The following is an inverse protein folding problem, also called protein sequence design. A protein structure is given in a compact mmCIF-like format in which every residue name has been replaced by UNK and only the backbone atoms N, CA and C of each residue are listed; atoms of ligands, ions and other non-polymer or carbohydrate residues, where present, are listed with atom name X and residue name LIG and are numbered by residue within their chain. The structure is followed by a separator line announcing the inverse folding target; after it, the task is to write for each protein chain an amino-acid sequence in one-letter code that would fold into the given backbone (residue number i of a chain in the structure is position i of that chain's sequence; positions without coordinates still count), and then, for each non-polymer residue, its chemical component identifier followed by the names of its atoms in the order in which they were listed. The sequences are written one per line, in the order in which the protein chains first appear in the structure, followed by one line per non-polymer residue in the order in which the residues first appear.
data_IF_740698469497
#
_entry.id   IF_740698469497
#
_cell.length_a   1.000
_cell.length_b   1.000
_cell.length_c   1.000
_cell.angle_alpha   90.00
_cell.angle_beta   90.00
_cell.angle_gamma   90.00
#
_symmetry.space_group_name_H-M   'P 1'
#
loop_
_entity.id
_entity.type
_entity.pdbx_description
1 polymer ?
#
# COMPACT_ATOMS: atom_id res chain seq x y z
N UNK A 1 16.04 -9.44 -8.94
CA UNK A 1 15.64 -8.74 -9.47
C UNK A 1 15.79 -7.16 -8.57
N UNK A 2 16.74 -6.18 -8.55
CA UNK A 2 16.94 -4.83 -8.13
C UNK A 2 15.95 -3.83 -9.09
N UNK A 3 14.75 -3.66 -8.36
CA UNK A 3 14.06 -2.58 -9.00
C UNK A 3 14.77 -1.35 -9.10
N UNK A 4 14.98 -0.85 -10.51
CA UNK A 4 14.56 0.30 -11.22
C UNK A 4 14.66 1.91 -10.57
N UNK A 5 15.75 2.04 -9.82
CA UNK A 5 16.41 3.07 -9.77
C UNK A 5 17.79 3.34 -9.49
N UNK A 6 17.77 3.56 -11.17
CA UNK A 6 19.45 4.34 -11.25
C UNK A 6 20.92 3.73 -10.72
N UNK A 7 21.61 4.64 -9.91
CA UNK A 7 22.30 4.43 -8.87
C UNK A 7 21.90 4.78 -7.99
N UNK A 8 21.82 4.16 -6.93
CA UNK A 8 21.14 4.59 -5.51
C UNK A 8 22.32 5.16 -4.86
N UNK A 9 23.62 5.43 -4.76
CA UNK A 9 24.68 5.92 -4.21
C UNK A 9 24.39 7.82 -4.91
N UNK A 10 23.69 8.30 -6.28
CA UNK A 10 23.80 9.45 -6.34
C UNK A 10 22.30 9.74 -5.91
N UNK A 11 21.37 9.04 -6.15
CA UNK A 11 20.11 9.14 -6.03
C UNK A 11 19.54 9.50 -4.73
N UNK A 12 20.22 9.30 -3.39
CA UNK A 12 19.90 9.47 -2.29
C UNK A 12 20.13 10.65 -1.94
N UNK A 13 21.48 11.27 -2.37
CA UNK A 13 21.89 12.69 -2.37
C UNK A 13 21.13 13.59 -3.17
N UNK A 14 20.54 13.56 -4.25
CA UNK A 14 20.04 14.51 -5.06
C UNK A 14 18.64 14.34 -4.35
N UNK A 15 17.96 13.59 -3.78
CA UNK A 15 16.41 13.58 -3.36
C UNK A 15 16.62 14.26 -2.15
N UNK A 16 17.45 13.89 -1.17
CA UNK A 16 17.99 14.70 0.32
C UNK A 16 17.87 16.54 -0.28
N UNK A 17 18.85 16.75 -0.56
CA UNK A 17 18.93 17.74 -1.11
C UNK A 17 17.43 18.66 -2.14
N UNK A 18 16.60 17.64 -2.26
CA UNK A 18 15.70 18.47 -3.34
C UNK A 18 14.68 18.65 -2.16
N UNK A 19 14.36 18.05 -1.20
CA UNK A 19 13.40 18.01 0.29
C UNK A 19 14.26 19.09 1.19
N UNK A 20 15.47 19.33 1.47
CA UNK A 20 15.86 20.37 1.98
C UNK A 20 15.43 22.05 1.54
N UNK A 21 15.05 21.97 0.00
CA UNK A 21 14.90 22.73 -0.76
C UNK A 21 13.31 23.05 -0.54
N UNK A 22 12.42 22.58 0.06
CA UNK A 22 11.33 22.51 0.62
C UNK A 22 10.03 22.64 0.00
N UNK A 23 10.62 22.08 -1.38
CA UNK A 23 9.59 21.81 -2.31
C UNK A 23 7.53 22.33 -2.97
N UNK A 24 7.45 22.84 -3.85
CA UNK A 24 6.16 22.69 -3.94
C UNK A 24 5.53 21.55 -3.73
N UNK A 25 3.91 21.68 -3.63
CA UNK A 25 3.17 20.43 -3.83
C UNK A 25 2.46 20.44 -5.18
N UNK A 26 3.56 19.64 -5.77
CA UNK A 26 3.39 19.13 -7.56
C UNK A 26 3.76 17.82 -7.64
N UNK A 27 3.54 17.67 -9.00
CA UNK A 27 4.28 16.30 -9.41
C UNK A 27 5.40 16.12 -9.24
N UNK A 28 6.46 16.93 -8.71
CA UNK A 28 7.76 16.69 -9.23
C UNK A 28 7.94 16.13 -6.98
N UNK A 29 7.01 16.76 -6.39
CA UNK A 29 7.18 15.88 -5.06
C UNK A 29 6.46 14.91 -4.69
N UNK A 30 5.48 14.51 -5.64
CA UNK A 30 4.60 13.20 -5.39
C UNK A 30 6.41 12.11 -6.15
N UNK A 31 6.67 12.24 -7.18
CA UNK A 31 7.58 11.70 -7.91
C UNK A 31 9.07 11.38 -7.33
N UNK A 32 9.04 12.47 -6.26
CA UNK A 32 10.58 12.64 -5.02
C UNK A 32 9.93 11.45 -3.98
N UNK A 33 8.85 11.28 -3.79
CA UNK A 33 8.39 10.25 -2.45
C UNK A 33 8.47 9.47 -3.24
N UNK A 34 7.78 8.78 -3.95
CA UNK A 34 7.36 7.68 -4.65
C UNK A 34 9.33 6.75 -4.95
N UNK A 35 10.06 7.61 -5.82
CA UNK A 35 11.35 7.37 -5.66
C UNK A 35 11.92 7.11 -4.47
N UNK A 36 11.71 7.94 -3.12
CA UNK A 36 12.22 7.72 -1.97
C UNK A 36 11.66 6.62 -1.44
N UNK A 37 10.70 6.01 -1.36
CA UNK A 37 10.60 5.10 -0.97
C UNK A 37 10.51 3.69 -1.29
N UNK A 38 10.67 3.80 -2.37
CA UNK A 38 11.71 2.59 -3.18
C UNK A 38 13.27 2.31 -3.09
N UNK A 39 13.94 3.29 -2.62
CA UNK A 39 15.38 3.92 -2.16
C UNK A 39 15.51 3.02 -0.83
N UNK A 40 14.35 3.30 0.14
CA UNK A 40 14.13 2.41 1.17
C UNK A 40 13.99 1.53 1.27
N UNK A 41 13.70 0.86 0.22
CA UNK A 41 12.60 -1.07 0.68
C UNK A 41 13.93 -1.53 0.94
N UNK A 42 12.97 -2.36 1.87
CA UNK A 42 14.07 -2.54 2.75
C UNK A 42 14.54 -4.11 2.30
N UNK A 43 15.20 -5.19 2.78
CA UNK A 43 16.11 -6.50 2.22
C UNK A 43 14.90 -7.18 2.67
N UNK A 44 14.65 -8.45 2.34
CA UNK A 44 14.05 -9.18 3.13
C UNK A 44 13.83 -9.37 4.29
N UNK A 45 15.16 -9.39 4.87
CA UNK A 45 15.14 -9.20 6.34
C UNK A 45 15.30 -8.23 7.35
N UNK A 46 14.86 -7.12 6.46
CA UNK A 46 14.82 -5.49 7.02
C UNK A 46 13.40 -5.13 8.28
N UNK A 47 13.91 -4.61 9.02
CA UNK A 47 13.15 -4.36 10.06
C UNK A 47 11.63 -3.81 9.95
N UNK A 48 10.86 -4.22 11.09
CA UNK A 48 9.53 -3.18 10.76
C UNK A 48 9.40 -1.97 10.54
N UNK A 49 10.41 -0.81 11.00
CA UNK A 49 10.77 0.25 11.46
C UNK A 49 11.37 0.53 10.04
N UNK A 50 12.02 0.13 8.94
CA UNK A 50 12.79 0.57 7.78
C UNK A 50 11.40 0.17 7.09
N UNK A 51 10.13 -0.86 6.59
CA UNK A 51 9.01 -1.21 6.81
C UNK A 51 8.02 -0.05 6.11
N UNK A 52 8.07 0.58 7.82
CA UNK A 52 7.02 1.44 7.81
C UNK A 52 7.79 3.46 7.31
N UNK A 53 8.91 3.54 7.52
CA UNK A 53 9.70 4.42 7.21
C UNK A 53 9.39 4.27 5.39
N UNK A 54 9.75 3.46 4.30
CA UNK A 54 9.49 3.57 3.29
C UNK A 54 7.60 3.50 3.18
N UNK A 55 6.83 2.84 3.84
CA UNK A 55 5.55 3.39 3.33
C UNK A 55 5.03 4.49 3.74
N UNK A 56 5.56 5.58 4.37
CA UNK A 56 5.38 6.75 4.79
C UNK A 56 5.75 7.46 3.73
N UNK A 57 6.61 7.60 2.77
CA UNK A 57 6.49 7.84 1.31
C UNK A 57 5.45 7.72 0.48
N UNK A 58 5.02 6.50 0.80
CA UNK A 58 3.86 6.66 -0.59
C UNK A 58 2.79 7.27 -0.07
N UNK A 59 2.46 7.01 1.45
CA UNK A 59 1.61 7.87 2.12
C UNK A 59 1.63 9.40 1.75
N UNK A 60 2.65 10.15 1.55
CA UNK A 60 3.36 11.30 1.74
C UNK A 60 2.67 11.48 -0.03
N UNK A 61 3.23 10.64 -0.85
CA UNK A 61 2.57 10.89 -2.64
C UNK A 61 1.62 11.10 -2.57
N UNK A 62 0.56 10.04 -1.95
CA UNK A 62 -0.98 9.59 -1.80
C UNK A 62 -1.36 11.30 -1.54
N UNK A 63 -1.57 11.61 -0.47
CA UNK A 63 -2.07 13.13 0.15
C UNK A 63 -1.61 14.33 -0.78
N UNK A 64 -0.23 14.15 -1.46
CA UNK A 64 -0.45 15.32 -2.63
C UNK A 64 -0.87 14.96 -3.13
N UNK A 65 -1.06 13.77 -3.85
CA UNK A 65 -1.56 13.71 -5.15
C UNK A 65 -3.22 13.39 -5.39
N UNK A 66 -3.76 13.82 -4.22
CA UNK A 66 -5.24 13.41 -4.50
C UNK A 66 -6.10 14.33 -3.88
N UNK A 67 -5.18 15.89 -3.83
CA UNK A 67 -5.21 17.40 -3.39
C UNK A 67 -5.57 17.92 -5.44
N UNK A 68 -5.23 17.34 -6.10
CA UNK A 68 -4.71 17.93 -7.64
C UNK A 68 -5.31 17.28 -8.51
N UNK A 69 -6.34 17.09 -9.17
CA UNK A 69 -6.92 16.41 -10.43
C UNK A 69 -6.19 15.77 -11.12
N UNK A 70 -5.17 16.85 -11.77
CA UNK A 70 -3.79 15.97 -12.96
C UNK A 70 -3.17 15.45 -11.82
N UNK A 71 -3.17 15.23 -11.12
CA UNK A 71 -2.11 13.90 -10.10
C UNK A 71 -3.20 13.14 -9.43
N UNK A 72 -3.80 13.16 -9.86
CA UNK A 72 -4.90 11.45 -9.24
C UNK A 72 -3.94 10.08 -10.06
N UNK A 73 -3.63 9.93 -10.87
CA UNK A 73 -3.04 8.91 -11.86
C UNK A 73 -1.94 8.37 -10.66
N UNK A 74 -0.98 9.37 -9.77
CA UNK A 74 -0.04 9.20 -9.25
C UNK A 74 -0.37 8.35 -7.55
N UNK A 75 -1.74 8.39 -7.52
CA UNK A 75 -2.25 7.71 -6.55
C UNK A 75 -2.21 6.13 -6.65
N UNK A 76 -2.66 5.75 -7.71
CA UNK A 76 -2.64 4.66 -8.51
C UNK A 76 -1.05 3.61 -8.26
N UNK A 77 -0.86 4.89 -9.01
CA UNK A 77 0.62 4.64 -8.51
C UNK A 77 1.92 4.49 -7.68
N UNK A 78 1.35 5.48 -6.49
CA UNK A 78 1.87 4.64 -5.02
C UNK A 78 1.41 3.40 -4.24
N UNK A 79 0.20 3.44 -4.84
CA UNK A 79 -0.51 2.00 -4.30
C UNK A 79 0.22 1.02 -4.42
N UNK A 80 0.63 0.65 -6.00
CA UNK A 80 1.32 -0.17 -7.05
C UNK A 80 2.65 -0.59 -6.03
N UNK A 81 3.51 0.53 -6.06
CA UNK A 81 4.88 1.15 -5.38
C UNK A 81 5.04 0.81 -4.16
N UNK A 82 4.00 1.10 -3.01
CA UNK A 82 3.57 0.46 -1.83
C UNK A 82 3.15 -1.03 -1.99
N UNK A 83 2.36 -1.43 -2.69
CA UNK A 83 2.60 -3.05 -2.50
C UNK A 83 4.06 -3.75 -2.85
N UNK A 84 4.31 -3.24 -3.71
CA UNK A 84 5.99 -3.69 -4.32
C UNK A 84 7.07 -3.78 -2.99
N UNK A 85 7.02 -2.40 -2.43
CA UNK A 85 8.08 -2.44 -1.40
C UNK A 85 7.61 -3.31 -0.07
N UNK A 86 6.56 -3.42 -0.06
CA UNK A 86 6.07 -4.07 1.49
C UNK A 86 6.07 -5.00 1.36
N UNK A 87 5.74 -6.06 -0.07
CA UNK A 87 5.79 -7.25 0.03
C UNK A 87 6.82 -8.32 0.83
N UNK A 88 7.45 -8.06 1.41
CA UNK A 88 8.33 -8.83 2.10
C UNK A 88 7.93 -9.07 3.33
N UNK A 89 7.15 -8.27 3.77
CA UNK A 89 6.69 -8.11 5.08
C UNK A 89 5.00 -8.46 5.23
N UNK A 90 4.48 -9.34 3.86
CA UNK A 90 3.07 -9.64 3.99
C UNK A 90 3.10 -10.70 4.27
N UNK A 91 4.12 -11.61 4.79
CA UNK A 91 4.39 -12.89 5.29
C UNK A 91 3.60 -13.10 6.58
N UNK A 92 3.08 -14.39 6.64
CA UNK A 92 2.37 -14.65 8.35
C UNK A 92 3.30 -13.81 9.27
N UNK A 93 2.91 -13.80 10.56
CA UNK A 93 3.43 -13.49 11.19
C UNK A 93 4.12 -11.82 11.41
N UNK A 94 3.82 -11.20 10.12
CA UNK A 94 4.49 -10.03 9.95
C UNK A 94 3.78 -8.68 9.57
N UNK A 95 2.66 -9.11 9.23
CA UNK A 95 1.73 -8.05 8.30
C UNK A 95 1.13 -7.18 8.98
N UNK A 96 0.82 -7.56 10.45
CA UNK A 96 -0.03 -6.63 11.23
C UNK A 96 0.53 -5.31 11.20
N UNK A 97 1.77 -5.02 11.41
CA UNK A 97 2.55 -3.76 11.51
C UNK A 97 2.12 -2.10 9.94
N UNK A 98 1.40 -3.33 9.09
CA UNK A 98 0.84 -2.95 7.59
C UNK A 98 -0.11 -2.68 7.49
N UNK A 99 -0.85 -3.11 8.26
CA UNK A 99 -2.34 -2.26 8.94
C UNK A 99 -2.68 -0.92 8.73
N UNK A 100 -2.10 -0.24 9.41
CA UNK A 100 -1.93 1.48 9.63
C UNK A 100 -1.97 1.89 7.89
N UNK A 101 -0.83 1.51 7.55
CA UNK A 101 -0.60 2.30 5.63
C UNK A 101 -1.31 1.68 4.87
N UNK A 102 -1.86 0.36 5.26
CA UNK A 102 -2.52 -0.18 3.40
C UNK A 102 -4.03 0.24 3.72
N UNK A 103 -4.35 0.42 5.19
CA UNK A 103 -5.68 1.10 5.11
C UNK A 103 -5.38 2.75 4.87
N UNK A 104 -4.44 3.84 4.37
CA UNK A 104 -4.66 5.00 4.00
C UNK A 104 -4.21 4.56 2.68
N UNK A 105 -3.82 3.92 2.15
CA UNK A 105 -3.45 3.49 0.54
C UNK A 105 -5.00 3.62 0.63
N UNK A 106 -5.32 2.12 0.73
CA UNK A 106 -6.79 1.93 0.00
C UNK A 106 -7.97 3.04 0.10
N UNK A 107 -8.05 3.87 1.12
CA UNK A 107 -8.70 5.14 1.13
C UNK A 107 -8.50 5.88 0.45
N UNK A 108 -7.02 6.28 -0.05
CA UNK A 108 -6.72 7.32 -1.06
C UNK A 108 -7.32 6.91 -2.52
N UNK A 109 -7.54 5.70 -2.87
CA UNK A 109 -7.90 5.12 -4.04
C UNK A 109 -9.20 5.36 -3.56
N UNK A 110 -10.31 4.90 -2.72
CA UNK A 110 -11.37 5.21 -2.37
C UNK A 110 -12.03 6.46 -2.59
N UNK A 111 -11.09 7.44 -1.88
CA UNK A 111 -11.75 8.90 -2.23
C UNK A 111 -11.71 9.41 -3.41
N UNK A 112 -11.12 8.86 -4.85
CA UNK A 112 -11.08 9.10 -5.94
C UNK A 112 -11.76 8.39 -6.91
N UNK A 113 -12.46 7.02 -6.11
CA UNK A 113 -13.32 5.94 -6.58
C UNK A 113 -12.33 5.45 -8.13
N UNK A 114 -11.19 4.93 -7.68
CA UNK A 114 -10.05 4.24 -8.85
C UNK A 114 -11.06 3.41 -9.45
N UNK A 115 -10.65 3.39 -10.65
CA UNK A 115 -11.39 2.34 -11.38
C UNK A 115 -11.28 1.08 -11.55
N UNK A 116 -9.75 1.17 -10.88
CA UNK A 116 -9.57 -0.16 -11.43
C UNK A 116 -9.55 -1.57 -10.07
N UNK A 117 -10.66 -1.66 -10.21
CA UNK A 117 -11.49 -2.60 -9.14
C UNK A 117 -11.08 -3.88 -8.68
N UNK A 118 -10.41 -4.77 -9.87
CA UNK A 118 -9.32 -5.45 -9.48
C UNK A 118 -8.70 -5.37 -8.28
N UNK A 119 -7.45 -4.04 -9.08
CA UNK A 119 -6.62 -3.58 -8.01
C UNK A 119 -7.20 -3.30 -6.15
N UNK A 120 -8.63 -2.42 -6.44
CA UNK A 120 -8.93 -1.98 -4.64
C UNK A 120 -9.21 -3.15 -4.37
N UNK A 121 -9.99 -4.36 -4.86
CA UNK A 121 -10.57 -5.81 -4.36
C UNK A 121 -8.81 -6.43 -3.82
N UNK A 122 -7.57 -6.53 -4.37
CA UNK A 122 -6.77 -7.49 -4.04
C UNK A 122 -6.13 -6.47 -3.15
N UNK A 123 -6.49 -5.47 -2.84
CA UNK A 123 -5.76 -4.63 -1.37
C UNK A 123 -6.45 -4.72 -0.52
N UNK A 124 -7.95 -4.99 -0.36
CA UNK A 124 -8.88 -5.53 0.41
C UNK A 124 -8.67 -6.23 1.07
N UNK A 125 -8.31 -7.40 0.20
CA UNK A 125 -8.16 -8.83 0.34
C UNK A 125 -6.84 -9.05 1.34
N UNK A 126 -5.68 -8.26 1.18
CA UNK A 126 -4.78 -8.14 1.44
C UNK A 126 -4.63 -7.63 2.78
N UNK A 127 -5.65 -6.28 3.32
CA UNK A 127 -5.93 -5.62 4.29
C UNK A 127 -6.64 -6.72 5.17
N UNK A 128 -7.32 -7.67 4.73
CA UNK A 128 -7.86 -8.75 5.60
C UNK A 128 -7.51 -9.62 5.88
N UNK A 129 -5.81 -10.03 4.99
CA UNK A 129 -4.75 -10.90 5.62
C UNK A 129 -4.00 -10.19 6.84
N UNK A 130 -4.07 -8.92 6.88
CA UNK A 130 -3.21 -8.70 8.08
C UNK A 130 -4.24 -8.45 9.16
N UNK A 131 -5.22 -8.02 8.67
CA UNK A 131 -6.02 -8.35 10.46
C UNK A 131 -6.31 -9.00 10.79
N UNK A 132 -6.39 -10.37 10.11
CA UNK A 132 -6.37 -12.02 10.75
C UNK A 132 -4.96 -12.37 11.23
N UNK A 133 -3.81 -11.97 11.05
CA UNK A 133 -2.94 -11.59 11.18
C UNK A 133 -1.78 -11.02 12.53
N UNK A 134 -2.55 -9.76 12.62
CA UNK A 134 -2.78 -9.16 13.62
C UNK A 134 -3.71 -9.50 15.05
N UNK A 135 -4.46 -10.64 14.59
CA UNK A 135 -5.56 -10.76 15.78
C UNK A 135 -6.33 -9.99 16.00
N UNK A 136 -6.49 -8.93 15.41
CA UNK A 136 -7.65 -8.35 15.08
C UNK A 136 -8.73 -8.83 14.30
N UNK A 137 -9.59 -9.86 15.14
CA UNK A 137 -10.86 -11.02 14.94
C UNK A 137 -12.04 -9.83 14.45
N UNK A 138 -12.21 -8.86 15.17
CA UNK A 138 -13.31 -8.08 15.15
C UNK A 138 -13.78 -7.10 14.01
N UNK A 139 -12.18 -6.13 13.75
CA UNK A 139 -11.80 -5.53 12.37
C UNK A 139 -11.78 -6.32 11.25
N UNK A 140 -11.17 -7.55 11.37
CA UNK A 140 -11.57 -8.43 10.15
C UNK A 140 -12.71 -9.42 9.81
N UNK A 141 -13.74 -9.22 10.46
CA UNK A 141 -15.16 -9.80 10.34
C UNK A 141 -15.82 -8.33 10.09
N UNK A 142 -16.09 -7.35 10.62
CA UNK A 142 -16.72 -6.06 10.02
C UNK A 142 -15.84 -5.89 8.40
N UNK A 143 -14.53 -5.75 8.11
CA UNK A 143 -14.02 -5.56 6.92
C UNK A 143 -14.19 -6.54 6.24
N UNK A 144 -14.34 -7.89 6.33
CA UNK A 144 -14.36 -9.19 5.30
C UNK A 144 -16.19 -8.47 4.69
N UNK A 145 -16.82 -8.24 5.59
CA UNK A 145 -18.65 -8.23 4.62
C UNK A 145 -18.38 -7.23 3.81
N UNK A 146 -17.99 -5.74 3.92
CA UNK A 146 -17.56 -4.75 3.19
C UNK A 146 -17.04 -5.15 1.82
N UNK A 147 -15.57 -5.99 1.98
CA UNK A 147 -15.05 -6.66 1.03
C UNK A 147 -15.66 -7.65 0.16
N UNK A 148 -16.54 -8.46 0.92
CA UNK A 148 -17.19 -9.58 0.27
C UNK A 148 -18.38 -8.95 -0.96
N UNK A 149 -19.05 -7.77 0.01
CA UNK A 149 -19.93 -7.10 -0.93
C UNK A 149 -19.52 -5.81 -2.13
N UNK A 150 -17.69 -5.67 -2.14
CA UNK A 150 -17.55 -5.01 -3.21
C UNK A 150 -16.63 -6.26 -3.96
N UNK A 151 -16.43 -7.16 -3.91
CA UNK A 151 -16.02 -8.40 -4.68
C UNK A 151 -17.14 -8.48 -5.78
N UNK A 152 -18.37 -9.40 -4.93
CA UNK A 152 -19.49 -9.56 -5.77
C UNK A 152 -20.11 -8.09 -6.70
N UNK A 153 -20.15 -6.82 -6.21
CA UNK A 153 -20.24 -6.22 -6.93
C UNK A 153 -19.88 -6.31 -8.39
N UNK A 154 -18.11 -6.00 -8.22
CA UNK A 154 -17.17 -5.29 -8.91
C UNK A 154 -16.44 -6.56 -9.65
N UNK A 155 -15.78 -7.38 -9.35
CA UNK A 155 -14.97 -7.88 -9.18
C UNK A 155 -15.46 -9.57 -8.76
N UNK A 156 -16.57 -10.29 -9.34
CA UNK A 156 -17.03 -11.34 -9.14
C UNK A 156 -16.27 -12.69 -9.06
N UNK A 157 -15.00 -12.65 -10.61
CA UNK A 157 -14.35 -13.70 -10.38
C UNK A 157 -12.86 -13.72 -9.28
N UNK A 158 -13.36 -12.89 -7.99
CA UNK A 158 -12.29 -12.73 -7.41
C UNK A 158 -12.94 -13.65 -6.10
N UNK A 159 -14.38 -13.83 -6.20
CA UNK A 159 -15.15 -14.60 -4.89
C UNK A 159 -14.31 -15.82 -4.18
N UNK A 160 -13.74 -16.68 -4.83
CA UNK A 160 -13.46 -17.83 -4.79
C UNK A 160 -12.09 -17.96 -3.87
N UNK A 161 -11.04 -16.90 -3.97
CA UNK A 161 -9.90 -16.48 -3.68
C UNK A 161 -10.48 -15.83 -2.35
N UNK A 162 -11.18 -15.06 -2.57
CA UNK A 162 -11.68 -14.51 -0.94
C UNK A 162 -12.35 -15.49 0.13
N UNK A 163 -13.23 -16.16 -0.53
CA UNK A 163 -14.09 -17.54 0.06
C UNK A 163 -12.40 -18.29 0.93
N UNK A 164 -12.09 -18.71 0.29
CA UNK A 164 -11.05 -19.45 1.09
C UNK A 164 -10.28 -18.30 1.90
N UNK A 165 -9.94 -17.33 1.95
CA UNK A 165 -9.32 -16.49 3.08
C UNK A 165 -10.77 -16.84 4.20
N UNK A 166 -12.03 -16.46 3.86
CA UNK A 166 -13.07 -16.43 5.05
C UNK A 166 -12.80 -17.44 5.52
N UNK A 167 -12.78 -18.37 5.04
CA UNK A 167 -12.63 -20.26 5.66
C UNK A 167 -11.53 -19.65 6.32
N UNK A 168 -10.75 -19.29 6.42
CA UNK A 168 -9.08 -19.72 6.89
C UNK A 168 -9.27 -18.29 8.20
N UNK A 169 -10.46 -17.96 8.28
CA UNK A 169 -10.84 -16.67 10.00
C UNK A 169 -11.38 -17.87 10.60
N UNK A 170 -12.26 -18.53 10.61
CA UNK A 170 -12.72 -19.85 11.29
C UNK A 170 -12.28 -20.39 11.59
N UNK A 171 -10.81 -20.95 11.15
CA UNK A 171 -10.08 -22.12 11.58
C UNK A 171 -9.19 -21.68 12.94
N UNK A 172 -9.13 -20.47 12.43
CA UNK A 172 -8.04 -19.97 13.93
C UNK A 172 -8.40 -19.91 15.29
N UNK A 173 -9.82 -20.70 15.77
CA UNK A 173 -10.16 -20.53 16.80
C UNK A 173 -9.95 -22.56 17.60
#
# INVERSE_FOLDING_TARGET
MHGCLGCGEISKPCLKMYFEGSPPANQFLCRAYLCQGQLECPPAAGSVEDVEKAADYFLKAIEVAKREPSLHCLVFNASVLYVHTVRPSLQRGRSAHLVPSLRQVLQGLEELNDPDHDWRAQLMMQLLKCYIDAGEMEEAVMFAKATQQFVKSHTAHLFPELFSLLVSMFQIR
#
